data_IF_743082952093
#
_entry.id   IF_743082952093
#
_cell.length_a   1.000
_cell.length_b   1.000
_cell.length_c   1.000
_cell.angle_alpha   90.00
_cell.angle_beta   90.00
_cell.angle_gamma   90.00
#
_symmetry.space_group_name_H-M   'P 1'
#
loop_
_entity.id
_entity.type
_entity.pdbx_description
1 polymer ?
#
# COMPACT_ATOMS: atom_id res chain seq x y z
N UNK A 1 -14.01 -20.29 11.97
CA UNK A 1 -12.82 -18.99 10.96
C UNK A 1 -13.51 -18.97 9.84
N UNK A 2 -14.32 -18.49 9.49
CA UNK A 2 -15.04 -18.70 8.09
C UNK A 2 -15.20 -17.09 7.70
N UNK A 3 -14.46 -17.02 5.86
CA UNK A 3 -14.43 -15.71 5.33
C UNK A 3 -15.74 -15.79 5.11
N UNK A 4 -16.77 -15.04 5.80
CA UNK A 4 -17.58 -14.62 5.00
C UNK A 4 -17.68 -13.28 4.01
N UNK A 5 -17.50 -13.79 2.80
CA UNK A 5 -16.96 -12.83 1.59
C UNK A 5 -18.29 -13.22 0.79
N UNK A 6 -19.13 -12.79 0.49
CA UNK A 6 -20.18 -13.21 -0.60
C UNK A 6 -21.68 -12.38 -0.40
N UNK A 7 -22.06 -11.59 0.12
CA UNK A 7 -22.94 -11.06 0.49
C UNK A 7 -24.09 -9.61 0.99
N UNK A 8 -22.78 -9.07 1.67
CA UNK A 8 -22.51 -7.93 2.09
C UNK A 8 -22.94 -6.44 1.35
N UNK A 9 -22.80 -6.81 -0.52
CA UNK A 9 -22.59 -6.04 -1.00
C UNK A 9 -24.05 -4.70 -1.52
N UNK A 10 -25.14 -5.63 -0.92
CA UNK A 10 -26.20 -5.86 -1.59
C UNK A 10 -27.58 -4.82 -0.56
N UNK A 11 -26.75 -4.48 0.30
CA UNK A 11 -27.07 -3.73 1.29
C UNK A 11 -26.39 -2.25 1.57
N UNK A 12 -25.12 -2.07 0.85
CA UNK A 12 -24.16 -0.81 1.05
C UNK A 12 -24.50 0.34 0.58
N UNK A 13 -24.70 1.32 0.77
CA UNK A 13 -25.13 2.71 0.28
C UNK A 13 -24.04 2.77 -0.71
N UNK A 14 -23.92 3.91 -2.04
CA UNK A 14 -22.78 4.25 -2.47
C UNK A 14 -21.75 5.42 -1.46
N UNK A 15 -22.52 6.00 -0.34
CA UNK A 15 -21.62 6.77 0.32
C UNK A 15 -20.46 5.55 0.99
N UNK A 16 -20.70 4.31 1.69
CA UNK A 16 -20.16 3.57 1.66
C UNK A 16 -19.00 2.74 0.77
N UNK A 17 -19.17 2.67 -0.23
CA UNK A 17 -18.08 2.37 -1.15
C UNK A 17 -17.06 3.31 -1.96
N UNK A 18 -17.75 4.75 -1.56
CA UNK A 18 -17.50 5.74 -2.03
C UNK A 18 -16.01 5.91 -0.93
N UNK A 19 -16.44 5.91 0.34
CA UNK A 19 -15.53 5.77 1.55
C UNK A 19 -14.46 4.84 1.73
N UNK A 20 -14.87 3.40 1.17
CA UNK A 20 -14.11 2.17 1.09
C UNK A 20 -12.79 2.44 0.32
N UNK A 21 -13.25 3.13 -1.12
CA UNK A 21 -12.32 3.63 -2.41
C UNK A 21 -11.44 4.72 -1.79
N UNK A 22 -11.98 5.60 -0.92
CA UNK A 22 -11.06 6.49 -0.52
C UNK A 22 -9.72 5.82 0.82
N UNK A 23 -10.47 5.03 1.57
CA UNK A 23 -9.92 5.07 2.37
C UNK A 23 -8.42 4.11 1.91
N UNK A 24 -8.85 3.19 1.17
CA UNK A 24 -7.99 2.54 -0.07
C UNK A 24 -6.75 3.65 -0.58
N UNK A 25 -7.14 4.47 -1.38
CA UNK A 25 -6.34 5.33 -1.66
C UNK A 25 -5.33 6.42 -0.72
N UNK A 26 -6.19 6.55 0.51
CA UNK A 26 -5.19 7.10 1.55
C UNK A 26 -4.36 6.10 1.89
N UNK A 27 -4.23 4.64 2.43
CA UNK A 27 -3.39 4.25 2.54
C UNK A 27 -2.32 3.72 1.36
N UNK A 28 -2.56 3.80 -0.09
CA UNK A 28 -1.91 3.58 -0.90
C UNK A 28 -0.89 4.73 -1.27
N UNK A 29 -1.54 5.86 -0.99
CA UNK A 29 -0.81 7.45 -0.58
C UNK A 29 0.63 7.05 0.19
N UNK A 30 0.03 6.79 1.42
CA UNK A 30 0.71 6.69 2.08
C UNK A 30 1.89 5.64 1.90
N UNK A 31 1.46 4.41 1.74
CA UNK A 31 3.06 3.56 1.34
C UNK A 31 3.49 4.24 0.27
N UNK A 32 3.28 5.32 -0.75
CA UNK A 32 4.02 5.55 -1.76
C UNK A 32 4.58 6.91 -1.30
N UNK A 33 4.51 7.64 -0.21
CA UNK A 33 5.52 8.65 0.27
C UNK A 33 6.24 8.11 0.91
N UNK A 34 6.13 6.40 1.51
CA UNK A 34 7.35 5.98 2.73
C UNK A 34 8.46 5.50 1.45
N UNK A 35 7.29 4.62 0.47
CA UNK A 35 8.45 4.16 -0.72
C UNK A 35 9.32 4.91 -1.16
N UNK A 36 8.50 5.85 -1.40
CA UNK A 36 9.85 7.32 -1.97
C UNK A 36 10.30 8.23 -0.77
N UNK A 37 10.52 7.75 0.06
CA UNK A 37 11.24 8.46 0.94
C UNK A 37 12.83 8.19 0.90
N UNK A 38 13.44 9.58 1.35
CA UNK A 38 15.11 9.42 1.11
C UNK A 38 15.71 8.01 1.81
N UNK A 39 15.02 8.33 3.08
CA UNK A 39 15.57 6.79 3.68
C UNK A 39 15.28 5.55 3.06
N UNK A 40 13.90 5.45 2.02
CA UNK A 40 14.40 3.66 1.57
C UNK A 40 14.95 4.07 0.35
N UNK A 41 14.98 4.89 -0.82
CA UNK A 41 15.86 5.55 -1.48
C UNK A 41 17.12 5.34 -1.16
N UNK A 42 17.28 5.88 0.04
CA UNK A 42 19.23 5.72 0.32
C UNK A 42 19.45 4.15 1.04
N UNK A 43 18.42 3.51 1.65
CA UNK A 43 18.49 1.68 2.03
C UNK A 43 19.06 1.36 0.44
N UNK A 44 18.11 1.80 -0.49
CA UNK A 44 18.03 0.70 -1.30
C UNK A 44 19.26 0.87 -2.76
N UNK A 45 19.95 2.32 -2.16
CA UNK A 45 21.17 2.19 -2.87
C UNK A 45 22.38 2.08 -2.64
N UNK A 46 22.40 2.00 -0.90
CA UNK A 46 23.46 1.80 -0.02
C UNK A 46 23.05 -0.05 -0.29
N UNK A 47 22.49 -0.85 -0.32
CA UNK A 47 22.20 -2.36 -0.69
C UNK A 47 22.64 -2.48 -2.13
N UNK A 48 22.30 -1.68 -3.15
CA UNK A 48 22.76 -1.96 -4.30
C UNK A 48 24.49 -1.74 -4.45
N UNK A 49 25.18 -0.60 -3.98
CA UNK A 49 26.74 -0.42 -3.86
C UNK A 49 27.33 -1.88 -3.69
N UNK A 50 26.68 -1.93 -2.11
CA UNK A 50 27.31 -3.13 -1.53
C UNK A 50 27.40 -4.31 -2.29
N UNK A 51 25.80 -4.98 -3.01
CA UNK A 51 26.38 -5.72 -3.92
C UNK A 51 26.71 -5.78 -5.22
N UNK A 52 27.47 -4.45 -5.71
CA UNK A 52 27.89 -4.37 -7.06
C UNK A 52 29.63 -4.39 -6.56
N UNK A 53 30.07 -3.90 -5.48
CA UNK A 53 31.38 -3.83 -4.97
C UNK A 53 31.44 -5.50 -4.29
N UNK A 54 30.53 -6.41 -4.09
CA UNK A 54 30.51 -7.49 -3.74
C UNK A 54 31.34 -8.64 -4.79
N UNK A 55 31.22 -8.42 -6.42
CA UNK A 55 31.80 -8.98 -7.47
C UNK A 55 33.16 -8.48 -7.98
#
# INVERSE_FOLDING_TARGET
MALARGRSDAGMTTAEYAVGTLGACALAAGLYKVVTSATVTGALTDLLERALHAI
#
